data_IF_572051235583
#
_entry.id   IF_572051235583
#
_cell.length_a   1.000
_cell.length_b   1.000
_cell.length_c   1.000
_cell.angle_alpha   90.00
_cell.angle_beta   90.00
_cell.angle_gamma   90.00
#
_symmetry.space_group_name_H-M   'P 1'
#
loop_
_entity.id
_entity.type
_entity.pdbx_description
1 polymer ?
#
# COMPACT_ATOMS: atom_id res chain seq x y z
N UNK A 1 73.62 -33.98 16.91
CA UNK A 1 72.47 -34.12 17.50
C UNK A 1 71.66 -33.16 17.70
N UNK A 2 71.88 -32.46 19.28
CA UNK A 2 71.55 -31.13 19.55
C UNK A 2 71.23 -29.97 18.67
N UNK A 3 72.48 -29.55 18.20
CA UNK A 3 72.30 -28.32 16.88
C UNK A 3 71.42 -28.65 16.17
N UNK A 4 71.10 -30.08 15.39
CA UNK A 4 70.37 -30.46 14.52
C UNK A 4 69.00 -29.90 14.75
N UNK A 5 68.69 -30.42 16.53
CA UNK A 5 67.01 -30.27 17.09
C UNK A 5 66.82 -29.29 17.24
N UNK A 6 67.92 -28.30 17.43
CA UNK A 6 67.71 -26.85 17.44
C UNK A 6 67.23 -26.04 16.36
N UNK A 7 67.78 -25.93 15.26
CA UNK A 7 67.58 -25.89 13.80
C UNK A 7 66.55 -25.84 13.40
N UNK A 8 66.47 -27.28 13.38
CA UNK A 8 64.31 -27.59 13.10
C UNK A 8 63.31 -27.14 13.83
N UNK A 9 63.47 -26.51 15.28
CA UNK A 9 62.56 -26.22 16.00
C UNK A 9 62.52 -24.80 15.65
N UNK A 10 63.76 -24.18 15.34
CA UNK A 10 63.71 -22.55 14.89
C UNK A 10 63.20 -22.32 13.69
N UNK A 11 63.25 -23.60 12.81
CA UNK A 11 62.39 -22.99 11.11
C UNK A 11 61.38 -23.37 11.65
N UNK A 12 60.60 -24.31 12.29
CA UNK A 12 59.18 -24.41 12.50
C UNK A 12 58.84 -23.42 13.38
N UNK A 13 59.64 -22.73 14.35
CA UNK A 13 58.74 -21.62 14.68
C UNK A 13 58.45 -20.05 13.78
N UNK A 14 59.71 -20.27 12.93
CA UNK A 14 59.84 -19.15 11.87
C UNK A 14 58.65 -19.39 10.93
N UNK A 15 58.22 -20.33 10.70
CA UNK A 15 57.32 -20.90 9.19
C UNK A 15 56.43 -20.79 9.76
N UNK A 16 55.72 -21.02 11.11
CA UNK A 16 54.48 -21.09 11.90
C UNK A 16 54.40 -19.34 12.51
N UNK A 17 55.17 -18.29 12.69
CA UNK A 17 55.26 -16.90 12.66
C UNK A 17 55.05 -16.54 11.23
N UNK A 18 55.44 -16.96 10.02
CA UNK A 18 55.28 -16.50 8.41
C UNK A 18 54.00 -16.79 8.58
N UNK A 19 53.19 -17.75 8.90
CA UNK A 19 51.94 -17.81 8.73
C UNK A 19 50.96 -17.22 9.40
N UNK A 20 51.18 -17.59 10.75
CA UNK A 20 50.47 -16.09 11.75
C UNK A 20 50.48 -14.77 10.61
N UNK A 21 51.77 -14.24 10.99
CA UNK A 21 51.75 -12.90 9.95
C UNK A 21 51.04 -12.61 8.58
N UNK A 22 51.15 -13.93 7.72
CA UNK A 22 50.38 -13.94 6.25
C UNK A 22 49.02 -13.97 6.36
N UNK A 23 48.11 -14.56 7.49
CA UNK A 23 47.00 -14.44 7.83
C UNK A 23 46.60 -13.62 8.07
N UNK A 24 47.31 -12.25 8.92
CA UNK A 24 46.73 -11.11 9.49
C UNK A 24 46.96 -9.97 8.11
N UNK A 25 47.43 -10.41 7.21
CA UNK A 25 47.96 -9.58 5.92
C UNK A 25 46.62 -10.07 4.72
N UNK A 26 46.69 -11.22 4.79
CA UNK A 26 45.54 -11.83 4.26
C UNK A 26 44.49 -12.38 4.79
N UNK A 27 43.32 -11.34 5.05
CA UNK A 27 42.05 -12.30 6.09
C UNK A 27 41.13 -12.97 4.93
N UNK A 28 40.75 -14.33 5.26
CA UNK A 28 39.77 -14.91 4.46
C UNK A 28 38.58 -14.89 5.40
N UNK A 29 37.91 -14.29 4.45
CA UNK A 29 36.34 -13.85 4.96
C UNK A 29 35.55 -15.51 4.22
N UNK A 30 35.10 -16.19 5.18
CA UNK A 30 33.89 -17.23 4.97
C UNK A 30 32.51 -16.45 4.98
N UNK A 31 31.94 -16.95 4.34
CA UNK A 31 30.46 -17.13 4.02
C UNK A 31 29.51 -17.87 3.42
N UNK A 32 28.00 -17.72 3.84
CA UNK A 32 26.60 -18.51 3.32
C UNK A 32 25.87 -17.58 2.61
N UNK A 33 25.44 -17.89 1.51
CA UNK A 33 24.44 -16.83 0.84
C UNK A 33 22.96 -17.52 0.58
N UNK A 34 21.69 -17.26 1.62
CA UNK A 34 20.33 -17.75 1.38
C UNK A 34 19.48 -16.91 0.18
N UNK A 35 18.27 -17.46 0.13
CA UNK A 35 16.75 -16.36 -0.30
C UNK A 35 16.51 -16.28 1.10
N UNK A 36 15.29 -15.74 1.16
CA UNK A 36 13.97 -15.03 1.96
C UNK A 36 13.69 -16.55 2.87
N UNK A 37 13.14 -17.58 2.20
CA UNK A 37 13.20 -18.79 3.22
C UNK A 37 14.75 -19.71 3.42
N UNK A 38 15.69 -19.29 4.02
CA UNK A 38 16.79 -19.63 4.16
C UNK A 38 17.13 -20.73 3.50
N UNK A 39 17.15 -20.92 2.30
CA UNK A 39 17.53 -21.69 1.31
C UNK A 39 18.70 -21.82 0.72
N UNK A 40 20.23 -22.15 0.86
CA UNK A 40 21.72 -22.21 0.49
C UNK A 40 21.11 -21.86 -1.61
N UNK A 41 22.04 -20.67 -1.39
CA UNK A 41 22.11 -20.31 -3.50
C UNK A 41 23.47 -20.95 -3.49
N UNK A 42 23.19 -21.70 -4.52
CA UNK A 42 24.39 -22.04 -5.08
C UNK A 42 24.81 -20.77 -6.76
N UNK A 43 26.41 -20.90 -7.38
CA UNK A 43 26.60 -19.77 -8.13
C UNK A 43 26.32 -18.74 -8.28
N UNK A 44 25.81 -17.83 -6.91
CA UNK A 44 25.81 -16.67 -6.63
C UNK A 44 27.43 -16.09 -6.65
N UNK A 45 27.60 -14.93 -7.32
CA UNK A 45 29.06 -14.36 -7.52
C UNK A 45 29.01 -13.38 -6.33
N UNK A 46 29.93 -13.38 -5.64
CA UNK A 46 29.99 -12.92 -4.59
C UNK A 46 31.87 -12.21 -5.14
N UNK A 47 31.38 -10.49 -4.97
CA UNK A 47 32.31 -9.53 -4.91
C UNK A 47 33.02 -8.84 -3.18
N UNK A 48 34.52 -8.83 -3.31
CA UNK A 48 34.96 -8.08 -1.91
C UNK A 48 36.11 -7.34 -2.63
N UNK A 49 35.66 -5.99 -2.54
CA UNK A 49 37.11 -4.95 -2.52
C UNK A 49 37.17 -5.45 -4.18
N UNK A 50 37.14 -5.72 -5.13
CA UNK A 50 36.92 -5.83 -6.35
C UNK A 50 37.76 -7.44 -6.91
N UNK A 51 37.43 -8.72 -5.61
CA UNK A 51 38.06 -9.58 -5.98
C UNK A 51 36.40 -10.70 -6.19
N UNK A 52 36.17 -11.52 -6.84
CA UNK A 52 35.17 -12.42 -6.93
C UNK A 52 35.41 -13.75 -6.70
N UNK A 53 34.29 -14.69 -6.48
CA UNK A 53 34.01 -15.67 -6.26
C UNK A 53 32.68 -16.06 -6.62
N UNK A 54 32.39 -17.82 -6.69
CA UNK A 54 31.04 -18.48 -6.65
C UNK A 54 30.42 -18.89 -6.00
N UNK A 55 29.11 -18.95 -5.35
CA UNK A 55 29.18 -20.20 -3.93
C UNK A 55 28.67 -21.42 -4.55
N UNK A 56 29.39 -21.88 -3.62
CA UNK A 56 29.21 -23.86 -3.80
C UNK A 56 27.83 -24.05 -3.91
N UNK A 57 27.19 -25.66 -3.99
CA UNK A 57 26.40 -26.23 -4.13
C UNK A 57 25.45 -26.06 -2.22
N UNK A 58 26.26 -25.77 -1.15
CA UNK A 58 25.79 -25.29 -0.19
C UNK A 58 25.48 -23.65 0.27
N UNK A 59 25.54 -23.07 -1.27
CA UNK A 59 25.96 -21.69 -0.49
C UNK A 59 26.86 -21.32 -0.29
N UNK A 60 27.92 -21.18 0.06
CA UNK A 60 29.25 -21.53 0.77
C UNK A 60 30.06 -20.69 -0.37
N UNK A 61 30.82 -19.45 0.29
CA UNK A 61 31.94 -19.60 -0.29
C UNK A 61 33.05 -19.05 0.58
N UNK A 62 34.59 -18.70 0.08
CA UNK A 62 35.55 -18.64 0.78
C UNK A 62 36.65 -17.91 -0.22
N UNK A 63 37.02 -16.45 0.27
CA UNK A 63 37.56 -15.36 -0.52
C UNK A 63 38.22 -14.80 0.33
N UNK A 64 39.57 -15.12 0.05
CA UNK A 64 40.88 -14.73 0.07
C UNK A 64 41.13 -12.81 0.07
N UNK A 65 41.13 -12.02 0.99
CA UNK A 65 41.08 -10.03 0.77
C UNK A 65 42.58 -9.49 0.81
N UNK A 66 43.05 -8.39 0.58
CA UNK A 66 43.97 -7.92 1.36
C UNK A 66 43.48 -7.01 2.85
N UNK A 67 44.12 -7.27 3.62
CA UNK A 67 43.79 -6.52 4.56
C UNK A 67 43.17 -4.98 4.52
N UNK A 68 42.00 -4.91 4.77
CA UNK A 68 41.57 -3.62 4.70
C UNK A 68 40.61 -3.11 6.20
N UNK A 69 40.38 -2.01 6.80
CA UNK A 69 39.62 -1.93 7.44
C UNK A 69 37.89 -2.10 7.37
N UNK A 70 38.10 -1.53 5.75
CA UNK A 70 36.42 -1.95 5.00
C UNK A 70 36.69 -2.61 3.98
N UNK A 71 35.65 -3.60 3.64
CA UNK A 71 35.04 -4.02 2.44
C UNK A 71 33.94 -3.78 1.85
N UNK A 72 33.72 -3.53 0.78
CA UNK A 72 32.63 -3.63 0.06
C UNK A 72 32.30 -4.89 -0.48
N UNK A 73 31.37 -5.13 -0.32
CA UNK A 73 30.71 -6.76 -1.00
C UNK A 73 29.78 -6.27 -1.72
N UNK A 74 29.71 -6.74 -2.99
CA UNK A 74 28.61 -7.04 -3.64
C UNK A 74 28.08 -8.41 -4.20
N UNK A 75 26.77 -8.68 -4.23
CA UNK A 75 26.56 -9.96 -4.00
C UNK A 75 25.34 -9.92 -5.24
N UNK A 76 25.73 -10.81 -6.32
CA UNK A 76 24.48 -11.02 -7.42
C UNK A 76 24.21 -12.16 -8.05
N UNK A 77 22.71 -12.53 -8.32
CA UNK A 77 22.23 -14.05 -9.13
C UNK A 77 21.13 -13.33 -9.46
N UNK A 78 21.44 -13.88 -10.74
CA UNK A 78 20.20 -13.84 -12.09
C UNK A 78 18.70 -14.23 -10.82
N UNK A 79 17.39 -13.31 -10.98
CA UNK A 79 16.47 -13.76 -10.72
C UNK A 79 16.28 -13.43 -8.93
N UNK A 80 17.69 -12.64 -9.06
CA UNK A 80 17.71 -11.92 -7.32
C UNK A 80 18.19 -10.31 -7.24
N UNK A 81 17.65 -9.65 -6.68
CA UNK A 81 17.73 -8.50 -5.83
C UNK A 81 19.69 -8.01 -5.81
N UNK A 82 20.48 -7.52 -6.43
CA UNK A 82 21.54 -7.39 -5.48
C UNK A 82 21.93 -6.87 -5.09
N UNK A 83 22.66 -7.56 -3.84
CA UNK A 83 23.27 -6.87 -2.20
C UNK A 83 24.25 -6.09 -2.44
N UNK A 84 24.36 -5.23 -1.87
CA UNK A 84 25.80 -4.53 -1.65
C UNK A 84 25.73 -3.82 -0.01
N UNK A 85 26.97 -3.53 0.43
CA UNK A 85 27.14 -3.48 1.55
C UNK A 85 28.57 -3.28 1.95
N UNK A 86 28.98 -1.92 2.71
CA UNK A 86 30.44 -1.89 3.22
C UNK A 86 29.92 -2.61 4.59
N UNK A 87 31.36 -3.18 4.86
CA UNK A 87 31.05 -3.88 5.87
C UNK A 87 32.77 -3.38 6.76
N UNK A 88 32.48 -3.16 8.23
CA UNK A 88 33.76 -2.86 8.67
C UNK A 88 34.33 -4.39 9.58
N UNK A 89 35.88 -4.46 9.84
CA UNK A 89 36.28 -5.58 10.20
C UNK A 89 37.41 -5.35 11.48
N UNK A 90 37.26 -5.66 12.27
CA UNK A 90 38.23 -5.37 13.27
C UNK A 90 39.85 -6.23 13.78
N UNK A 91 38.79 -7.64 13.07
CA UNK A 91 39.62 -8.94 13.19
C UNK A 91 39.99 -9.63 11.44
N UNK A 92 40.89 -10.68 11.97
CA UNK A 92 41.48 -11.30 10.57
C UNK A 92 40.38 -12.49 10.03
N UNK A 93 39.51 -13.00 10.33
CA UNK A 93 38.67 -13.62 9.42
C UNK A 93 37.13 -13.56 10.15
N UNK A 94 36.18 -13.15 8.90
CA UNK A 94 34.70 -13.29 9.58
C UNK A 94 34.20 -14.37 8.60
N UNK A 95 33.09 -14.55 9.32
CA UNK A 95 31.87 -15.30 8.81
C UNK A 95 30.34 -14.39 8.45
N UNK A 96 29.94 -14.74 7.09
CA UNK A 96 29.14 -13.29 6.92
C UNK A 96 28.17 -14.23 6.31
N UNK A 97 26.23 -14.27 6.62
CA UNK A 97 25.53 -14.90 6.40
C UNK A 97 24.65 -13.63 5.46
N UNK A 98 24.39 -13.56 4.16
CA UNK A 98 23.69 -13.22 3.43
C UNK A 98 22.00 -13.63 2.84
N UNK A 99 21.10 -12.82 2.69
CA UNK A 99 19.60 -13.40 2.12
C UNK A 99 19.91 -12.08 0.73
N UNK A 100 19.71 -13.02 -0.21
CA UNK A 100 19.27 -12.14 -1.54
C UNK A 100 18.06 -12.18 -1.63
N UNK A 101 17.29 -11.35 -1.96
CA UNK A 101 15.62 -11.22 -1.86
C UNK A 101 15.25 -11.54 -3.67
N UNK A 102 14.72 -12.57 -4.20
CA UNK A 102 14.21 -12.84 -5.23
C UNK A 102 13.59 -11.87 -6.01
N UNK A 103 14.01 -11.46 -7.27
CA UNK A 103 13.49 -10.17 -8.28
C UNK A 103 12.35 -9.90 -8.31
N UNK A 104 11.29 -10.24 -7.87
CA UNK A 104 9.68 -9.59 -8.25
C UNK A 104 9.37 -8.91 -8.02
N UNK A 105 7.97 -8.08 -8.95
CA UNK A 105 7.90 -6.70 -9.00
C UNK A 105 7.79 -6.08 -7.48
N UNK A 106 7.45 -6.81 -6.61
CA UNK A 106 6.80 -6.47 -5.46
C UNK A 106 8.40 -6.14 -4.84
N UNK A 107 9.04 -6.70 -4.75
CA UNK A 107 10.84 -6.66 -4.03
C UNK A 107 11.83 -5.86 -4.77
N UNK A 108 11.00 -5.07 -6.22
CA UNK A 108 11.82 -4.38 -7.21
C UNK A 108 11.16 -3.20 -6.78
N UNK A 109 9.90 -3.04 -6.60
CA UNK A 109 9.14 -1.94 -5.96
C UNK A 109 9.87 -0.86 -4.62
N UNK A 110 9.75 -1.92 -3.94
CA UNK A 110 10.70 -1.77 -2.61
C UNK A 110 11.82 -1.28 -2.31
N UNK A 111 13.27 -2.49 -3.95
CA UNK A 111 14.19 -2.09 -4.04
C UNK A 111 14.33 0.15 -4.11
N UNK A 112 13.25 -0.02 -5.46
CA UNK A 112 13.15 1.40 -5.79
C UNK A 112 12.70 2.61 -4.79
N UNK A 113 11.96 2.08 -3.60
CA UNK A 113 11.51 2.91 -3.03
C UNK A 113 10.54 4.13 -3.42
N UNK A 114 9.75 3.69 -4.07
CA UNK A 114 8.67 4.10 -4.91
C UNK A 114 7.62 3.25 -5.40
N UNK A 115 6.37 3.59 -4.79
CA UNK A 115 5.15 2.52 -6.04
C UNK A 115 4.51 3.67 -6.90
N UNK A 116 4.58 3.20 -8.25
CA UNK A 116 3.58 4.64 -8.88
C UNK A 116 2.54 3.46 -9.43
N UNK A 117 1.38 4.56 -9.23
CA UNK A 117 0.21 3.79 -9.53
C UNK A 117 -0.63 4.64 -10.39
N UNK A 118 -1.14 4.15 -11.52
CA UNK A 118 -1.90 4.67 -12.77
C UNK A 118 -3.40 5.15 -12.19
N UNK A 119 -3.81 6.18 -12.21
CA UNK A 119 -5.27 6.53 -11.31
C UNK A 119 -6.29 7.08 -12.91
N UNK A 120 -7.61 6.97 -13.34
CA UNK A 120 -8.10 7.57 -14.33
C UNK A 120 -8.63 8.75 -13.85
N UNK A 121 -8.68 10.49 -14.62
CA UNK A 121 -8.71 11.42 -13.83
C UNK A 121 -10.38 11.69 -13.50
N UNK A 122 -10.95 10.90 -13.99
CA UNK A 122 -12.39 10.88 -13.64
C UNK A 122 -13.29 9.55 -12.68
N UNK A 123 -11.93 9.10 -11.96
CA UNK A 123 -11.73 8.14 -11.19
C UNK A 123 -12.14 8.23 -9.36
N UNK A 124 -10.76 9.60 -9.37
CA UNK A 124 -11.39 9.90 -8.18
C UNK A 124 -12.25 10.66 -7.58
N UNK A 125 -12.63 9.53 -6.16
CA UNK A 125 -13.66 10.68 -5.04
C UNK A 125 -13.50 11.79 -4.88
N UNK A 126 -13.44 12.93 -4.62
CA UNK A 126 -13.72 14.11 -4.11
C UNK A 126 -14.91 14.50 -3.27
N UNK A 127 -14.61 14.27 -2.18
CA UNK A 127 -16.08 14.29 -1.01
C UNK A 127 -16.15 16.24 -1.00
N UNK A 128 -15.89 17.04 -1.39
CA UNK A 128 -16.06 18.38 -1.44
C UNK A 128 -15.05 19.16 -2.48
N UNK A 129 -15.87 19.61 -3.37
CA UNK A 129 -15.16 20.29 -4.65
C UNK A 129 -15.37 21.95 -4.32
N UNK A 130 -14.40 22.01 -3.67
CA UNK A 130 -13.30 23.27 -3.00
C UNK A 130 -12.27 24.28 -3.85
N UNK A 131 -12.63 24.67 -4.97
CA UNK A 131 -11.70 25.53 -5.21
C UNK A 131 -10.02 25.21 -5.13
N UNK A 132 -9.89 24.35 -5.28
CA UNK A 132 -8.26 23.52 -5.72
C UNK A 132 -8.12 22.49 -6.21
N UNK A 133 -8.69 22.26 -7.33
CA UNK A 133 -8.21 20.60 -7.29
C UNK A 133 -6.85 20.02 -7.26
N UNK A 134 -6.95 19.33 -5.92
CA UNK A 134 -5.81 19.24 -5.42
C UNK A 134 -5.77 17.79 -5.35
N UNK A 135 -5.81 16.25 -6.24
CA UNK A 135 -5.88 15.43 -5.83
C UNK A 135 -5.91 14.58 -4.81
N UNK A 136 -4.77 15.13 -4.50
CA UNK A 136 -3.88 14.46 -3.03
C UNK A 136 -5.29 14.76 -2.38
N UNK A 137 -5.77 15.33 -2.06
CA UNK A 137 -7.13 15.45 -1.66
C UNK A 137 -7.91 14.36 -1.35
N UNK A 138 -8.37 13.30 -2.02
CA UNK A 138 -9.09 12.30 -2.37
C UNK A 138 -9.01 11.04 -1.35
N UNK A 139 -10.21 10.44 -0.85
CA UNK A 139 -10.07 9.09 0.07
C UNK A 139 -9.22 8.33 -0.63
N UNK A 140 -9.12 7.87 -2.05
CA UNK A 140 -8.29 7.03 -2.76
C UNK A 140 -7.00 7.21 -2.61
N UNK A 141 -6.06 8.16 -2.96
CA UNK A 141 -4.89 8.72 -2.77
C UNK A 141 -4.73 8.76 -0.81
N UNK A 142 -5.84 9.00 -0.33
CA UNK A 142 -4.81 8.81 1.25
C UNK A 142 -5.22 7.23 1.82
N UNK A 143 -5.75 6.75 1.14
CA UNK A 143 -5.86 5.08 1.31
C UNK A 143 -4.42 4.18 0.91
N UNK A 144 -3.92 4.91 -0.31
CA UNK A 144 -3.24 4.23 -0.61
C UNK A 144 -1.54 4.62 -0.59
N UNK A 145 -1.43 5.79 -0.04
CA UNK A 145 -0.38 6.89 0.79
C UNK A 145 -0.27 6.00 1.73
N UNK A 146 -1.34 5.31 2.84
CA UNK A 146 -1.09 4.43 4.11
C UNK A 146 -0.67 3.05 3.23
N UNK A 147 -1.02 2.32 2.28
CA UNK A 147 -0.73 1.08 1.82
C UNK A 147 0.70 1.56 1.35
N UNK A 148 1.10 2.35 0.85
CA UNK A 148 2.60 2.54 0.59
C UNK A 148 3.53 2.70 1.23
N UNK A 149 3.06 3.30 3.01
CA UNK A 149 3.84 3.70 4.05
C UNK A 149 3.84 2.41 4.19
N UNK A 150 3.03 1.32 4.57
CA UNK A 150 2.75 -0.06 4.68
C UNK A 150 4.10 -1.06 4.37
N UNK A 151 4.37 -0.69 3.16
CA UNK A 151 4.88 -1.56 1.78
C UNK A 151 6.87 -0.65 2.66
N UNK A 152 6.83 0.27 2.99
CA UNK A 152 7.80 1.04 3.25
C UNK A 152 8.29 1.88 2.15
N UNK A 153 7.52 2.15 1.26
CA UNK A 153 8.02 3.28 0.20
C UNK A 153 6.72 4.57 -0.08
N UNK A 154 7.72 5.34 -0.75
CA UNK A 154 6.44 6.48 -1.38
C UNK A 154 5.60 6.29 -2.52
N UNK A 155 4.71 6.75 -2.35
CA UNK A 155 3.63 6.48 -3.20
C UNK A 155 3.79 7.78 -4.63
N UNK A 156 3.49 7.11 -5.93
CA UNK A 156 3.56 8.43 -6.77
C UNK A 156 2.52 8.64 -7.54
N UNK A 157 1.94 9.22 -8.11
CA UNK A 157 0.58 9.28 -8.49
C UNK A 157 -0.10 9.61 -9.97
N UNK A 158 0.22 8.77 -10.86
CA UNK A 158 0.03 9.19 -12.45
C UNK A 158 -1.70 9.10 -12.45
N UNK A 159 -1.59 10.24 -13.64
CA UNK A 159 -3.25 10.90 -14.13
C UNK A 159 -3.21 10.92 -15.49
N UNK A 160 -4.30 9.62 -16.10
CA UNK A 160 -4.63 9.06 -17.10
C UNK A 160 -5.47 8.98 -17.59
N UNK A 161 -6.19 9.41 -18.93
CA UNK A 161 -7.65 8.62 -19.28
C UNK A 161 -7.87 7.44 -19.26
N UNK A 162 -9.37 7.25 -18.94
CA UNK A 162 -9.40 5.82 -18.52
C UNK A 162 -8.75 4.57 -20.07
N UNK A 163 -9.05 4.76 -21.11
CA UNK A 163 -8.81 4.56 -21.94
C UNK A 163 -7.11 4.08 -21.96
N UNK A 164 -6.23 4.89 -21.34
CA UNK A 164 -4.44 5.05 -21.68
C UNK A 164 -4.12 3.75 -20.17
N UNK A 165 -4.96 3.79 -19.26
CA UNK A 165 -4.65 3.31 -17.89
C UNK A 165 -3.98 1.82 -18.22
N UNK A 166 -4.65 0.93 -18.69
CA UNK A 166 -4.07 -0.74 -19.67
C UNK A 166 -2.92 -0.54 -19.74
N UNK A 167 -2.47 0.34 -20.83
CA UNK A 167 -1.20 0.41 -21.97
C UNK A 167 -0.26 1.10 -20.81
N UNK A 168 -0.59 2.19 -19.99
CA UNK A 168 0.45 2.78 -19.06
C UNK A 168 0.85 1.91 -17.57
N UNK A 169 -0.23 0.84 -17.56
CA UNK A 169 0.41 -1.06 -16.98
C UNK A 169 1.52 -1.54 -17.68
N UNK A 170 0.77 -2.12 -18.94
CA UNK A 170 1.77 -3.04 -19.32
C UNK A 170 3.16 -2.64 -20.16
N UNK A 171 3.21 -1.21 -20.12
CA UNK A 171 4.67 -0.39 -20.55
C UNK A 171 5.55 0.03 -19.31
N UNK A 172 4.66 -0.54 -18.44
CA UNK A 172 5.88 -0.94 -16.61
C UNK A 172 6.23 0.79 -16.48
N UNK A 173 5.16 1.68 -16.96
CA UNK A 173 5.06 3.17 -16.57
C UNK A 173 4.48 3.69 -15.23
N UNK A 174 3.48 2.74 -14.52
CA UNK A 174 3.22 2.46 -13.52
C UNK A 174 3.21 0.87 -13.21
N UNK A 175 3.21 0.56 -11.37
CA UNK A 175 3.26 -0.26 -11.44
C UNK A 175 2.33 -1.23 -10.98
N UNK A 176 0.69 -0.15 -10.87
CA UNK A 176 -0.53 -0.88 -10.52
C UNK A 176 -1.95 0.55 -11.34
N UNK A 177 -2.51 0.08 -11.33
CA UNK A 177 -3.50 0.81 -11.69
C UNK A 177 -4.83 0.54 -10.47
N UNK A 178 -6.01 2.09 -10.19
CA UNK A 178 -6.87 1.86 -9.71
C UNK A 178 -8.03 2.46 -10.49
N UNK A 179 -9.11 1.67 -10.58
CA UNK A 179 -10.39 2.32 -11.16
C UNK A 179 -11.54 0.99 -10.78
N UNK A 180 -12.99 1.26 -11.38
CA UNK A 180 -13.91 0.51 -10.93
C UNK A 180 -14.11 -1.00 -11.26
N UNK A 181 -14.51 -1.49 -10.81
CA UNK A 181 -14.35 -3.19 -10.46
C UNK A 181 -14.98 -3.97 -12.32
N UNK A 182 -16.02 -2.83 -12.97
CA UNK A 182 -16.63 -3.21 -13.86
C UNK A 182 -15.31 -2.57 -15.41
N UNK A 183 -14.72 -1.93 -15.01
CA UNK A 183 -13.66 -1.58 -16.01
C UNK A 183 -12.53 -2.73 -16.21
N UNK A 184 -11.80 -3.17 -14.85
CA UNK A 184 -11.02 -3.80 -14.49
C UNK A 184 -11.28 -5.26 -15.18
N UNK A 185 -12.88 -5.88 -14.92
CA UNK A 185 -13.00 -6.94 -15.22
C UNK A 185 -13.16 -7.10 -17.00
N UNK A 186 -13.22 -6.36 -17.59
CA UNK A 186 -13.09 -5.97 -19.13
C UNK A 186 -11.79 -5.77 -19.54
N UNK A 187 -10.79 -5.82 -18.76
CA UNK A 187 -9.33 -5.42 -19.18
C UNK A 187 -8.34 -6.53 -19.50
N UNK A 188 -8.58 -7.99 -18.75
CA UNK A 188 -7.50 -8.49 -19.06
C UNK A 188 -6.78 -9.01 -17.90
N UNK A 189 -7.13 -7.86 -17.09
CA UNK A 189 -5.98 -7.69 -15.88
C UNK A 189 -6.32 -8.56 -15.06
N UNK A 190 -4.87 -8.62 -13.79
CA UNK A 190 -5.52 -9.18 -12.55
C UNK A 190 -5.90 -8.31 -11.85
N UNK A 191 -7.38 -8.33 -11.34
CA UNK A 191 -7.94 -7.91 -10.13
C UNK A 191 -7.74 -8.35 -8.58
N UNK A 192 -7.31 -6.66 -7.53
CA UNK A 192 -6.97 -7.03 -6.68
C UNK A 192 -8.63 -6.62 -5.38
N UNK A 193 -8.57 -6.70 -4.65
CA UNK A 193 -9.59 -6.67 -3.69
C UNK A 193 -10.20 -5.05 -3.49
N UNK A 194 -11.07 -5.09 -3.52
CA UNK A 194 -11.74 -3.41 -2.99
C UNK A 194 -11.27 -2.80 -1.54
N UNK A 195 -10.61 -1.72 -2.02
CA UNK A 195 -9.52 -0.96 -0.77
C UNK A 195 -10.52 -0.22 0.07
N UNK A 196 -11.47 -0.21 -0.22
CA UNK A 196 -12.97 0.47 0.78
C UNK A 196 -14.22 -0.20 0.49
N UNK A 197 -15.07 -0.07 1.69
CA UNK A 197 -16.59 -0.47 1.30
C UNK A 197 -17.17 0.39 0.58
N UNK A 198 -17.33 0.23 -0.22
CA UNK A 198 -18.72 0.97 -1.00
C UNK A 198 -19.99 0.85 -0.83
N UNK A 199 -20.51 -0.08 -0.14
CA UNK A 199 -21.70 -0.91 0.05
C UNK A 199 -22.51 0.94 0.54
N UNK A 200 -23.51 1.21 0.32
CA UNK A 200 -24.47 2.52 0.95
C UNK A 200 -25.41 2.34 2.49
N UNK A 201 -24.91 2.72 3.20
CA UNK A 201 -26.27 2.78 4.33
C UNK A 201 -26.87 4.40 4.47
N UNK A 202 -28.48 3.74 5.09
CA UNK A 202 -29.59 4.56 5.06
C UNK A 202 -29.19 4.92 6.37
N UNK A 203 -28.66 6.52 6.34
CA UNK A 203 -28.99 7.17 8.28
C UNK A 203 -29.67 7.92 8.27
N UNK A 204 -30.48 7.74 9.22
CA UNK A 204 -31.67 7.59 9.86
C UNK A 204 -31.64 8.39 11.27
N UNK A 205 -32.46 9.39 11.34
CA UNK A 205 -32.42 10.53 12.32
C UNK A 205 -32.59 8.93 14.23
N UNK A 206 -32.27 9.58 14.87
CA UNK A 206 -32.58 7.96 15.89
C UNK A 206 -34.31 8.68 16.29
N UNK A 207 -34.40 9.68 16.75
CA UNK A 207 -36.10 10.35 16.67
C UNK A 207 -37.07 9.77 15.59
N UNK A 208 -36.39 9.29 14.59
CA UNK A 208 -37.71 8.80 13.60
C UNK A 208 -37.25 7.29 14.18
N UNK A 209 -38.76 7.11 14.96
CA UNK A 209 -39.15 5.44 15.44
C UNK A 209 -40.12 4.74 14.40
N UNK A 210 -39.94 5.36 12.98
CA UNK A 210 -41.06 4.69 12.11
C UNK A 210 -40.42 4.19 11.19
N UNK A 211 -39.43 4.08 10.88
CA UNK A 211 -38.34 3.46 10.16
C UNK A 211 -37.10 2.67 10.71
N UNK A 212 -37.70 1.00 10.73
CA UNK A 212 -36.85 0.21 11.35
C UNK A 212 -36.07 -0.28 10.99
N UNK A 213 -36.37 -0.53 9.47
CA UNK A 213 -35.67 -1.32 8.39
C UNK A 213 -35.53 -1.18 6.69
N UNK A 214 -34.94 -1.88 5.90
CA UNK A 214 -35.30 -1.31 4.22
C UNK A 214 -36.59 -1.40 4.16
N UNK A 215 -37.39 -2.27 4.23
CA UNK A 215 -38.96 -2.09 4.58
C UNK A 215 -39.04 -0.67 4.36
N UNK A 216 -39.09 -0.15 5.64
CA UNK A 216 -39.79 1.04 5.68
C UNK A 216 -39.33 2.27 5.18
N UNK A 217 -38.36 1.62 4.47
CA UNK A 217 -37.07 3.32 3.07
C UNK A 217 -38.32 3.25 1.82
N UNK A 218 -39.26 2.14 1.86
CA UNK A 218 -40.03 1.89 0.16
C UNK A 218 -41.11 4.00 0.42
N UNK A 219 -41.15 4.22 -0.88
CA UNK A 219 -41.46 5.46 -1.12
C UNK A 219 -41.15 6.67 -0.14
N UNK A 220 -40.27 6.38 0.35
CA UNK A 220 -39.45 7.70 1.29
C UNK A 220 -38.59 8.26 0.27
N UNK A 221 -38.51 9.68 0.78
CA UNK A 221 -37.35 10.44 0.38
C UNK A 221 -36.02 9.89 0.88
N UNK A 222 -35.33 9.90 -0.55
CA UNK A 222 -34.09 9.14 0.59
C UNK A 222 -32.52 10.25 -0.41
N UNK A 223 -32.14 11.50 0.25
CA UNK A 223 -30.92 11.95 0.04
C UNK A 223 -30.01 10.96 -0.59
N UNK A 224 -29.39 11.52 -1.67
CA UNK A 224 -28.34 11.01 -2.42
C UNK A 224 -27.25 11.82 -3.60
N UNK A 225 -26.37 11.75 -3.49
CA UNK A 225 -25.18 12.28 -4.29
C UNK A 225 -25.59 12.60 -5.60
N UNK A 226 -25.91 13.46 -6.30
CA UNK A 226 -26.08 13.80 -7.66
C UNK A 226 -25.18 12.68 -8.64
N UNK A 227 -24.30 12.55 -8.60
CA UNK A 227 -22.74 11.50 -9.01
C UNK A 227 -22.42 9.95 -8.08
N UNK A 228 -23.58 9.65 -7.33
CA UNK A 228 -23.22 8.67 -7.04
C UNK A 228 -24.11 7.34 -7.37
N UNK A 229 -23.32 6.97 -7.98
CA UNK A 229 -23.79 5.28 -8.75
C UNK A 229 -24.01 4.34 -7.76
N UNK A 230 -23.52 4.38 -6.69
CA UNK A 230 -24.08 3.37 -5.49
C UNK A 230 -25.22 3.94 -5.33
N UNK A 231 -25.10 4.96 -4.43
CA UNK A 231 -26.59 5.93 -3.81
C UNK A 231 -27.48 5.67 -4.63
N UNK A 232 -27.35 5.88 -6.12
CA UNK A 232 -28.42 5.64 -7.33
C UNK A 232 -29.13 4.48 -7.51
N UNK A 233 -27.80 2.90 -7.23
CA UNK A 233 -28.91 1.89 -7.21
C UNK A 233 -29.27 0.97 -5.93
N UNK A 234 -28.94 1.74 -4.56
CA UNK A 234 -29.25 1.59 -3.32
C UNK A 234 -30.71 2.16 -3.62
N UNK A 235 -31.04 2.88 -3.94
CA UNK A 235 -31.97 4.16 -3.83
C UNK A 235 -33.18 3.02 -4.49
N UNK A 236 -33.26 2.51 -6.18
CA UNK A 236 -33.43 1.93 -6.74
C UNK A 236 -33.72 0.73 -6.38
N UNK A 237 -32.56 -0.01 -5.34
CA UNK A 237 -33.18 -1.55 -4.92
C UNK A 237 -34.20 -1.66 -3.72
N UNK A 238 -34.47 -0.25 -2.42
CA UNK A 238 -35.24 0.11 -2.23
C UNK A 238 -36.68 0.48 -2.56
N UNK A 239 -36.60 1.23 -4.25
CA UNK A 239 -37.78 1.66 -4.52
C UNK A 239 -38.48 2.77 -3.60
N UNK A 240 -36.85 4.06 -3.17
CA UNK A 240 -37.32 4.70 -2.64
C UNK A 240 -37.24 6.14 -3.86
N UNK A 241 -37.48 7.18 -3.46
CA UNK A 241 -37.86 8.63 -4.11
C UNK A 241 -36.47 9.30 -3.75
N UNK A 242 -35.39 9.67 -4.99
CA UNK A 242 -34.23 10.01 -5.01
C UNK A 242 -34.33 11.63 -4.66
N UNK A 243 -33.80 12.09 -3.77
CA UNK A 243 -33.46 13.24 -3.62
C UNK A 243 -31.95 13.77 -3.81
N UNK A 244 -31.74 14.31 -5.10
CA UNK A 244 -30.47 14.53 -5.29
C UNK A 244 -29.90 16.03 -4.93
N UNK A 245 -28.36 16.01 -4.24
CA UNK A 245 -27.45 16.88 -3.73
C UNK A 245 -26.16 17.30 -4.65
N UNK A 246 -25.86 18.30 -4.99
CA UNK A 246 -24.72 18.87 -5.92
C UNK A 246 -23.65 18.39 -4.94
N UNK A 247 -23.99 18.62 -3.33
CA UNK A 247 -22.26 18.68 -2.58
C UNK A 247 -23.20 17.92 -1.68
N UNK A 248 -21.80 16.59 -1.49
CA UNK A 248 -22.04 15.52 -1.07
C UNK A 248 -22.05 15.04 0.26
N UNK A 249 -22.29 16.26 1.05
CA UNK A 249 -22.51 15.65 2.52
C UNK A 249 -22.56 16.74 3.69
N UNK A 250 -22.47 18.03 3.72
CA UNK A 250 -23.04 19.05 4.51
C UNK A 250 -24.16 19.60 4.33
N UNK A 251 -25.05 19.35 2.99
CA UNK A 251 -26.41 19.22 2.49
C UNK A 251 -27.01 18.49 3.17
N UNK A 252 -26.71 17.30 3.14
CA UNK A 252 -27.66 15.95 3.16
C UNK A 252 -27.48 16.14 4.57
N UNK A 253 -26.31 15.99 5.44
CA UNK A 253 -26.20 16.14 6.82
C UNK A 253 -26.96 17.27 7.75
N UNK A 254 -27.23 18.82 6.98
CA UNK A 254 -28.11 19.74 7.56
C UNK A 254 -29.39 19.38 7.30
N UNK A 255 -30.11 18.63 6.02
CA UNK A 255 -31.61 18.43 5.53
C UNK A 255 -32.10 17.35 6.95
N UNK A 256 -31.01 16.07 7.01
CA UNK A 256 -30.71 15.17 8.05
C UNK A 256 -30.94 15.61 9.82
N UNK A 257 -30.88 16.67 10.10
CA UNK A 257 -30.83 17.08 11.59
C UNK A 257 -31.71 17.92 11.90
N UNK A 258 -32.24 18.19 13.07
CA UNK A 258 -32.58 19.13 13.71
C UNK A 258 -31.91 20.07 14.20
N UNK A 259 -30.78 20.83 13.40
CA UNK A 259 -30.04 22.23 13.82
C UNK A 259 -30.35 23.15 13.23
N UNK A 260 -30.38 24.23 13.80
CA UNK A 260 -30.15 25.67 13.25
C UNK A 260 -28.61 25.95 13.59
N UNK A 261 -27.94 25.91 12.06
CA UNK A 261 -26.89 26.30 12.31
C UNK A 261 -26.36 26.98 12.68
N UNK A 262 -25.19 27.27 13.34
CA UNK A 262 -24.30 28.40 14.00
C UNK A 262 -23.88 29.54 12.85
N UNK A 263 -23.64 29.05 11.74
CA UNK A 263 -23.70 29.90 10.28
C UNK A 263 -23.67 29.13 9.13
N UNK A 264 -24.73 29.25 8.54
CA UNK A 264 -25.20 28.59 7.13
C UNK A 264 -24.35 29.08 5.87
N UNK A 265 -23.49 28.18 5.29
CA UNK A 265 -22.92 28.37 4.70
C UNK A 265 -23.20 29.45 3.52
N UNK A 266 -22.41 30.39 2.98
CA UNK A 266 -23.01 31.52 2.17
C UNK A 266 -23.21 31.50 0.81
N UNK A 267 -22.74 30.12 0.17
CA UNK A 267 -23.01 29.37 -0.65
C UNK A 267 -24.51 28.60 -0.94
N UNK A 268 -25.54 27.72 0.16
CA UNK A 268 -26.70 27.45 -0.01
C UNK A 268 -28.20 28.21 0.12
N UNK A 269 -27.87 28.83 -1.11
CA UNK A 269 -28.72 29.35 -1.84
C UNK A 269 -30.18 29.22 -1.96
N UNK A 270 -30.34 27.90 -1.15
CA UNK A 270 -31.84 27.48 -0.92
C UNK A 270 -32.49 26.87 0.61
N UNK A 271 -33.79 27.06 1.09
CA UNK A 271 -33.89 26.88 2.16
C UNK A 271 -34.13 25.55 2.06
N UNK A 272 -33.31 25.55 3.66
CA UNK A 272 -33.51 23.86 4.23
C UNK A 272 -35.30 23.41 4.66
N UNK A 273 -35.51 22.55 3.64
CA UNK A 273 -36.47 22.02 4.52
C UNK A 273 -36.42 20.62 4.50
N UNK A 274 -36.97 20.08 5.60
CA UNK A 274 -37.42 18.93 5.99
C UNK A 274 -37.77 18.05 4.84
N UNK A 275 -36.79 17.69 3.95
CA UNK A 275 -37.41 16.87 2.61
C UNK A 275 -36.69 15.31 2.29
N UNK A 276 -35.95 15.17 3.18
CA UNK A 276 -35.50 13.64 3.08
C UNK A 276 -35.89 12.52 4.34
N UNK A 277 -36.41 11.58 4.58
CA UNK A 277 -36.12 10.62 5.50
C UNK A 277 -35.16 10.17 6.19
N UNK A 278 -33.76 9.39 5.01
CA UNK A 278 -33.05 9.17 4.73
C UNK A 278 -32.09 9.99 4.31
N UNK A 279 -30.58 9.40 4.41
CA UNK A 279 -29.80 9.68 3.42
C UNK A 279 -28.96 8.69 3.36
N UNK A 280 -28.17 8.41 2.35
CA UNK A 280 -27.23 7.73 1.99
C UNK A 280 -25.68 7.68 1.84
N UNK A 281 -24.84 7.24 2.58
CA UNK A 281 -23.45 7.50 2.27
C UNK A 281 -22.67 5.69 2.80
N UNK A 282 -21.58 5.75 1.85
CA UNK A 282 -20.34 4.98 1.89
C UNK A 282 -20.62 4.17 3.09
N UNK A 283 -20.84 2.87 3.05
CA UNK A 283 -20.50 2.59 4.43
C UNK A 283 -19.03 2.79 5.05
N UNK A 284 -17.93 2.69 4.23
CA UNK A 284 -16.52 3.05 4.69
C UNK A 284 -16.87 4.68 5.21
N UNK A 285 -17.59 5.72 4.80
CA UNK A 285 -17.95 6.77 5.56
C UNK A 285 -18.21 6.85 6.62
N UNK A 286 -19.30 6.17 6.88
CA UNK A 286 -20.10 6.32 8.34
C UNK A 286 -19.17 5.23 9.14
N UNK A 287 -18.69 4.48 9.07
CA UNK A 287 -17.70 3.54 9.97
C UNK A 287 -16.44 4.48 10.17
N UNK A 288 -15.93 5.25 9.66
CA UNK A 288 -14.73 5.76 9.90
C UNK A 288 -14.62 7.03 10.25
N UNK A 289 -16.06 7.88 10.02
CA UNK A 289 -16.43 9.73 9.92
C UNK A 289 -16.91 9.76 12.12
N UNK A 290 -16.14 10.38 12.35
CA UNK A 290 -16.84 10.59 13.76
C UNK A 290 -18.13 11.52 13.99
N UNK A 291 -19.25 11.71 12.79
CA UNK A 291 -19.75 12.38 12.83
C UNK A 291 -21.15 11.66 12.86
N UNK A 292 -20.96 10.43 12.37
CA UNK A 292 -22.33 9.64 12.91
C UNK A 292 -22.08 8.67 14.14
N UNK A 293 -22.67 9.76 14.88
CA UNK A 293 -22.43 9.19 16.03
C UNK A 293 -24.15 8.48 17.27
N UNK A 294 -24.56 8.47 18.48
CA UNK A 294 -25.69 8.08 18.53
C UNK A 294 -26.76 9.10 18.51
N UNK A 295 -26.64 9.98 17.44
CA UNK A 295 -27.61 10.68 17.27
C UNK A 295 -28.55 10.06 15.62
N UNK A 296 -27.59 9.18 14.73
CA UNK A 296 -28.50 8.30 13.99
C UNK A 296 -28.65 6.56 13.99
N UNK A 297 -29.63 6.45 13.64
CA UNK A 297 -29.61 4.69 13.19
C UNK A 297 -29.09 5.00 11.59
N UNK A 298 -28.00 3.75 11.55
CA UNK A 298 -27.46 3.28 10.29
C UNK A 298 -28.66 2.21 9.93
N UNK A 299 -28.72 1.83 8.58
CA UNK A 299 -29.12 1.21 8.09
C UNK A 299 -28.60 0.64 6.81
N UNK A 300 -28.20 -0.85 6.97
CA UNK A 300 -27.08 -1.42 5.72
C UNK A 300 -28.41 -1.37 4.57
N UNK A 301 -27.84 -1.11 3.31
CA UNK A 301 -28.65 -1.53 2.11
C UNK A 301 -27.85 -2.13 1.32
N UNK A 302 -28.75 -3.23 0.92
CA UNK A 302 -28.01 -4.38 -0.21
C UNK A 302 -28.37 -3.97 -1.49
N UNK A 303 -26.84 -3.71 -2.40
CA UNK A 303 -27.60 -3.08 -3.72
C UNK A 303 -26.55 -3.74 -4.80
N UNK A 304 -26.47 -3.89 -6.21
CA UNK A 304 -25.36 -4.13 -6.62
C UNK A 304 -24.88 -2.63 -7.19
N UNK A 305 -23.57 -2.76 -6.87
CA UNK A 305 -22.98 -1.56 -7.45
C UNK A 305 -21.35 -1.87 -7.89
N UNK A 306 -20.93 -0.93 -8.24
CA UNK A 306 -18.82 -1.29 -8.99
C UNK A 306 -18.72 -0.93 -7.61
N UNK A 307 -16.97 -1.43 -7.31
CA UNK A 307 -16.70 -1.52 -6.43
C UNK A 307 -15.48 -0.55 -7.19
N UNK A 308 -14.37 0.17 -5.73
CA UNK A 308 -13.25 0.78 -6.09
C UNK A 308 -12.29 -0.50 -5.54
N UNK A 309 -11.28 -0.88 -6.73
CA UNK A 309 -10.48 -2.10 -6.86
C UNK A 309 -9.05 -1.40 -7.33
N UNK A 310 -7.94 -1.86 -7.17
CA UNK A 310 -6.49 -1.92 -7.80
C UNK A 310 -6.70 -3.44 -8.70
N UNK A 311 -5.38 -3.04 -9.68
CA UNK A 311 -5.48 -4.14 -11.02
C UNK A 311 -3.81 -4.11 -11.17
N UNK A 312 -2.89 -5.57 -11.41
CA UNK A 312 -1.61 -5.61 -11.72
C UNK A 312 -1.78 -6.41 -13.49
N UNK A 313 -0.68 -6.75 -13.78
CA UNK A 313 -0.58 -7.33 -15.11
C UNK A 313 -1.23 -9.09 -14.55
N UNK A 314 -1.27 -9.72 -15.59
CA UNK A 314 -1.60 -11.47 -15.14
C UNK A 314 -0.63 -12.28 -14.82
N UNK A 315 0.53 -11.74 -15.03
CA UNK A 315 1.74 -12.08 -14.47
C UNK A 315 2.43 -12.20 -12.53
N UNK A 316 1.51 -10.65 -12.17
CA UNK A 316 1.85 -10.03 -11.28
C UNK A 316 0.88 -10.74 -9.89
N UNK A 317 0.97 -11.84 -10.28
CA UNK A 317 0.25 -12.83 -9.00
C UNK A 317 0.58 -12.24 -7.37
N UNK A 318 1.93 -12.60 -7.22
CA UNK A 318 2.68 -12.32 -5.59
C UNK A 318 2.41 -10.74 -5.64
N UNK A 319 1.97 -10.16 -6.50
CA UNK A 319 2.48 -8.44 -6.17
C UNK A 319 0.64 -7.79 -5.68
N UNK A 320 0.10 -8.75 -6.46
CA UNK A 320 -1.41 -8.18 -6.07
C UNK A 320 -1.94 -9.33 -4.79
N UNK A 321 -1.25 -10.22 -4.65
CA UNK A 321 -1.79 -11.10 -3.04
C UNK A 321 -1.12 -10.49 -1.87
N UNK A 322 0.35 -9.86 -1.98
CA UNK A 322 0.89 -9.33 -0.83
C UNK A 322 0.38 -8.00 -0.51
N UNK A 323 -0.57 -6.87 -1.73
CA UNK A 323 -1.37 -5.91 -1.50
C UNK A 323 -2.81 -5.94 -1.23
N UNK A 324 -3.39 -7.03 -1.10
CA UNK A 324 -4.83 -7.24 -0.78
C UNK A 324 -4.36 -8.17 0.50
N UNK A 325 -3.14 -8.81 1.12
CA UNK A 325 -2.52 -9.25 2.73
C UNK A 325 -2.59 -7.47 3.38
N UNK A 326 -2.25 -7.09 2.76
CA UNK A 326 -2.04 -5.47 3.24
C UNK A 326 -2.95 -4.74 3.41
N UNK A 327 -4.09 -4.48 2.61
CA UNK A 327 -5.38 -3.66 2.82
C UNK A 327 -6.09 -4.43 3.95
N UNK A 328 -6.19 -6.01 4.08
CA UNK A 328 -6.81 -6.66 4.92
C UNK A 328 -6.18 -6.20 6.48
N UNK A 329 -4.80 -6.00 6.34
CA UNK A 329 -4.64 -5.66 7.65
C UNK A 329 -4.80 -3.99 7.93
N UNK A 330 -4.89 -3.28 6.82
CA UNK A 330 -4.93 -2.01 7.13
C UNK A 330 -6.49 -1.86 7.81
N UNK A 331 -7.32 -2.46 7.17
CA UNK A 331 -8.96 -2.14 7.24
C UNK A 331 -9.11 -2.77 8.92
N UNK A 332 -8.20 -3.65 9.16
CA UNK A 332 -8.42 -4.13 10.54
C UNK A 332 -7.59 -3.41 11.83
N UNK A 333 -6.61 -3.24 11.63
CA UNK A 333 -5.25 -2.27 12.53
C UNK A 333 -5.39 -0.65 12.11
N UNK A 334 -5.52 -0.43 11.27
CA UNK A 334 -5.46 1.18 11.00
C UNK A 334 -6.66 2.07 11.25
N UNK A 335 -7.90 1.88 12.11
CA UNK A 335 -8.72 2.42 12.51
C UNK A 335 -8.59 4.17 12.31
N UNK A 336 -7.38 4.60 13.22
CA UNK A 336 -7.38 6.03 13.19
C UNK A 336 -7.09 6.78 11.97
N UNK A 337 -6.19 5.55 11.34
CA UNK A 337 -5.68 6.34 10.37
C UNK A 337 -6.77 6.53 8.85
N UNK A 338 -7.52 5.13 9.18
CA UNK A 338 -8.81 5.25 8.02
C UNK A 338 -9.56 6.69 8.71
N UNK A 339 -9.87 6.84 9.99
CA UNK A 339 -10.71 8.04 10.53
C UNK A 339 -10.40 9.55 9.97
N UNK A 340 -8.62 9.61 9.98
CA UNK A 340 -7.82 10.95 9.60
C UNK A 340 -7.97 10.95 8.21
N UNK A 341 -8.32 9.80 7.35
CA UNK A 341 -8.37 10.02 5.25
C UNK A 341 -9.91 10.70 5.38
N UNK A 342 -10.76 9.69 6.18
CA UNK A 342 -12.38 10.38 6.19
C UNK A 342 -12.29 12.11 7.01
N UNK A 343 -11.84 12.31 8.00
CA UNK A 343 -12.17 13.66 8.29
C UNK A 343 -10.95 14.52 7.55
N UNK A 344 -9.93 14.39 7.05
CA UNK A 344 -9.89 15.37 6.12
C UNK A 344 -10.39 15.45 4.98
N UNK A 345 -10.97 14.34 3.94
CA UNK A 345 -12.22 14.77 2.90
C UNK A 345 -13.02 15.14 3.11
N UNK A 346 -13.51 15.68 4.83
CA UNK A 346 -14.65 15.50 5.30
C UNK A 346 -15.10 16.99 5.81
N UNK A 347 -13.57 17.38 6.03
CA UNK A 347 -13.56 19.06 7.30
C UNK A 347 -13.28 19.97 6.75
N UNK A 348 -13.18 20.22 5.36
CA UNK A 348 -12.55 20.88 4.65
C UNK A 348 -13.84 22.21 4.81
N UNK A 349 -14.68 22.62 4.98
CA UNK A 349 -15.77 23.59 5.41
C UNK A 349 -16.43 24.08 6.68
N UNK A 350 -15.71 23.46 7.51
CA UNK A 350 -16.25 23.34 9.02
C UNK A 350 -15.76 24.70 9.90
N UNK A 351 -15.31 25.76 9.56
CA UNK A 351 -14.86 27.17 9.89
C UNK A 351 -15.25 28.32 9.66
#
# INVERSE_FOLDING_TARGET
MKKTILIIVIIALLTSLFFAIFQIYNPVINGTVFDENKNSLQRVTVKINGRSITTDSNGKFHLRIRKAKEANVEVTKDGYIGYKETLSFEDASHEIEMILLKATKFNLVKEKGVLTIGVSENHLRQYERGTNDNPDLSVDIGIWELISRRIGVKLDVKFYKEEELVNALKNKEVNLILSNEQFIKNSDLLIGMPYYDTSQVACIKVENILIKSVKDLIDKKIGIARNSQAGFEAVKSIKGIPVFYDTCLSAMFIDLKPFKPMRVPTRIDKPIKDEIDAALFDKFVTKYSGQFTDQYKLIDIEASHDNFVFAGLPDDKETVEKINNIIEDSQQYDKIQYLGIVDSCFCMYMD
#
